data_IF_773901060467
#
_entry.id   IF_773901060467
#
_cell.length_a   1.000
_cell.length_b   1.000
_cell.length_c   1.000
_cell.angle_alpha   90.00
_cell.angle_beta   90.00
_cell.angle_gamma   90.00
#
_symmetry.space_group_name_H-M   'P 1'
#
loop_
_entity.id
_entity.type
_entity.pdbx_description
1 polymer ?
#
# COMPACT_ATOMS: atom_id res chain seq x y z
N UNK A 1 17.43 -26.45 9.32
CA UNK A 1 16.06 -25.79 8.22
C UNK A 1 16.05 -24.44 8.35
N UNK A 2 16.01 -23.81 6.99
CA UNK A 2 16.00 -22.15 6.92
C UNK A 2 14.99 -22.19 7.55
N UNK A 3 14.82 -20.59 8.10
CA UNK A 3 13.72 -20.86 8.55
C UNK A 3 12.98 -19.38 7.44
N UNK A 4 12.11 -20.06 6.92
CA UNK A 4 11.30 -19.74 5.76
C UNK A 4 9.59 -18.43 5.93
N UNK A 5 9.68 -17.38 5.63
CA UNK A 5 8.91 -16.26 5.98
C UNK A 5 7.99 -16.14 4.88
N UNK A 6 6.56 -15.66 5.42
CA UNK A 6 5.89 -15.72 4.27
C UNK A 6 4.84 -14.46 4.69
N UNK A 7 4.27 -13.86 4.06
CA UNK A 7 3.60 -12.79 3.94
C UNK A 7 1.80 -13.13 3.60
N UNK A 8 0.92 -13.29 5.13
CA UNK A 8 -0.41 -13.68 4.67
C UNK A 8 -0.99 -12.60 5.17
N UNK A 9 -2.34 -12.28 4.09
CA UNK A 9 -3.35 -11.22 4.15
C UNK A 9 -4.11 -11.93 4.50
N UNK A 10 -4.50 -11.56 6.30
CA UNK A 10 -6.03 -12.35 7.27
C UNK A 10 -6.93 -11.38 7.19
N UNK A 11 -8.44 -11.85 7.05
CA UNK A 11 -9.25 -11.36 7.13
C UNK A 11 -10.10 -10.99 8.74
N UNK A 12 -9.75 -9.47 8.74
CA UNK A 12 -10.30 -9.62 10.17
C UNK A 12 -11.11 -9.76 10.83
N UNK A 13 -12.43 -10.22 10.20
CA UNK A 13 -14.15 -10.53 10.60
C UNK A 13 -14.14 -11.92 10.75
N UNK A 14 -13.39 -13.17 9.93
CA UNK A 14 -13.48 -14.10 9.87
C UNK A 14 -12.00 -15.38 10.48
N UNK A 15 -10.89 -14.23 10.54
CA UNK A 15 -9.93 -14.70 10.53
C UNK A 15 -9.31 -15.60 10.03
N UNK A 16 -9.68 -16.13 8.79
CA UNK A 16 -9.26 -16.77 7.83
C UNK A 16 -8.72 -15.83 6.96
N UNK A 17 -7.52 -16.23 6.30
CA UNK A 17 -6.58 -15.87 4.98
C UNK A 17 -7.11 -15.73 3.49
N UNK A 18 -7.17 -14.20 2.73
CA UNK A 18 -7.25 -15.20 1.46
C UNK A 18 -6.05 -15.06 0.27
N UNK A 19 -5.13 -14.51 1.05
CA UNK A 19 -3.89 -14.52 -0.58
C UNK A 19 -2.72 -14.72 0.94
N UNK A 20 -1.60 -15.03 0.65
CA UNK A 20 -0.34 -15.36 0.73
C UNK A 20 1.04 -14.82 -0.45
N UNK A 21 2.00 -14.71 0.46
CA UNK A 21 3.08 -14.72 -0.69
C UNK A 21 4.58 -14.97 0.11
N UNK A 22 5.34 -14.79 -0.59
CA UNK A 22 6.83 -15.34 0.10
C UNK A 22 7.49 -13.64 0.34
N UNK A 23 8.01 -13.71 1.74
CA UNK A 23 7.98 -12.01 2.45
C UNK A 23 9.16 -11.54 1.85
N UNK A 24 10.16 -12.42 1.47
CA UNK A 24 11.54 -11.86 0.88
C UNK A 24 11.64 -12.29 -0.78
N UNK A 25 12.23 -12.09 -1.80
CA UNK A 25 11.99 -11.79 -2.94
C UNK A 25 13.55 -12.89 -3.18
N UNK A 26 14.43 -12.77 -2.97
CA UNK A 26 15.66 -14.07 -2.38
C UNK A 26 15.16 -15.33 -2.06
N UNK A 27 14.14 -15.50 -1.81
CA UNK A 27 13.35 -17.16 -1.12
C UNK A 27 12.28 -17.50 -1.85
N UNK A 28 11.73 -16.38 -3.23
CA UNK A 28 10.85 -17.09 -4.29
C UNK A 28 11.29 -18.24 -4.72
N UNK A 29 12.51 -18.57 -5.21
CA UNK A 29 12.76 -19.92 -5.90
C UNK A 29 13.32 -21.01 -4.56
N UNK A 30 12.86 -20.75 -3.43
CA UNK A 30 13.18 -21.69 -2.56
C UNK A 30 12.25 -23.01 -2.47
N UNK A 31 12.53 -24.18 -2.82
CA UNK A 31 11.83 -25.20 -2.84
C UNK A 31 10.73 -25.55 -2.02
N UNK A 32 10.41 -25.11 -0.99
CA UNK A 32 9.36 -24.95 -0.01
C UNK A 32 8.28 -24.54 -0.23
N UNK A 33 8.46 -23.04 -0.59
CA UNK A 33 7.64 -21.73 -0.94
C UNK A 33 6.96 -22.41 -2.40
N UNK A 34 8.30 -23.30 -3.35
CA UNK A 34 7.37 -23.53 -4.49
C UNK A 34 6.35 -24.68 -4.43
N UNK A 35 6.44 -25.66 -3.54
CA UNK A 35 6.12 -26.48 -2.87
C UNK A 35 4.47 -26.46 -2.36
N UNK A 36 4.64 -25.21 -1.56
CA UNK A 36 3.69 -24.81 -1.17
C UNK A 36 2.18 -24.02 -1.87
N UNK A 37 3.10 -23.53 -3.47
CA UNK A 37 2.64 -23.14 -4.36
C UNK A 37 1.30 -23.59 -4.64
N UNK A 38 2.40 -24.88 -5.35
CA UNK A 38 1.29 -25.94 -6.22
C UNK A 38 0.41 -27.16 -4.80
N UNK A 39 0.62 -26.49 -3.90
CA UNK A 39 -0.11 -27.29 -3.01
C UNK A 39 -1.24 -26.34 -2.63
N UNK A 40 -0.98 -24.95 -2.51
CA UNK A 40 -2.85 -24.29 -2.40
C UNK A 40 -2.99 -23.16 -3.86
N UNK A 41 -1.81 -22.91 -4.82
CA UNK A 41 -2.20 -22.34 -5.68
C UNK A 41 -3.10 -21.23 -5.65
N UNK A 42 -3.20 -20.16 -6.71
CA UNK A 42 -4.24 -19.10 -6.78
C UNK A 42 -5.17 -19.36 -6.10
N UNK A 43 -6.47 -18.60 -5.68
CA UNK A 43 -5.71 -16.54 -4.88
C UNK A 43 -5.09 -17.72 -3.56
N UNK A 44 -5.02 -18.61 -3.00
CA UNK A 44 -4.31 -18.53 -1.38
C UNK A 44 -3.00 -18.44 -1.49
N UNK A 45 -2.20 -18.68 -2.67
CA UNK A 45 -0.88 -18.40 -2.53
C UNK A 45 -0.32 -18.34 -4.01
N UNK A 46 0.67 -17.13 -3.88
CA UNK A 46 0.66 -16.22 -5.02
C UNK A 46 2.47 -15.77 -5.13
N UNK A 47 2.87 -16.54 -6.13
CA UNK A 47 4.20 -15.68 -6.57
C UNK A 47 4.20 -14.60 -7.56
N UNK A 48 3.33 -13.84 -7.85
CA UNK A 48 2.78 -12.71 -8.10
C UNK A 48 3.07 -11.69 -7.42
N UNK A 49 4.28 -10.61 -7.02
CA UNK A 49 3.44 -9.54 -6.02
C UNK A 49 2.30 -8.39 -6.45
N UNK A 50 2.02 -8.74 -7.79
CA UNK A 50 0.87 -7.65 -8.42
C UNK A 50 -0.03 -8.54 -7.51
N UNK A 51 -0.53 -9.53 -7.71
CA UNK A 51 -2.18 -10.67 -7.45
C UNK A 51 -1.85 -10.42 -5.92
N UNK A 52 -0.93 -10.30 -5.12
CA UNK A 52 -0.89 -9.95 -3.62
C UNK A 52 -1.39 -8.75 -3.01
N UNK A 53 -0.81 -7.59 -3.73
CA UNK A 53 -1.20 -6.43 -3.41
C UNK A 53 -2.64 -6.25 -3.56
N UNK A 54 -2.89 -6.41 -4.67
CA UNK A 54 -4.76 -6.59 -4.90
C UNK A 54 -5.51 -7.00 -3.88
N UNK A 55 -5.11 -8.41 -3.27
CA UNK A 55 -5.69 -8.59 -2.34
C UNK A 55 -5.39 -8.18 -0.83
N UNK A 56 -4.00 -7.44 -0.27
CA UNK A 56 -3.91 -6.49 0.40
C UNK A 56 -4.19 -5.14 0.45
N UNK A 57 -5.08 -4.67 -0.56
CA UNK A 57 -6.03 -3.66 -0.74
C UNK A 57 -7.59 -3.85 -0.61
N UNK A 58 -8.02 -5.59 0.09
CA UNK A 58 -9.28 -5.60 0.53
C UNK A 58 -9.75 -4.54 1.79
N UNK A 59 -10.97 -4.50 1.49
CA UNK A 59 -11.63 -4.31 3.41
C UNK A 59 -11.35 -5.46 4.14
N UNK A 60 -11.09 -4.60 5.80
CA UNK A 60 -10.66 -5.32 6.85
C UNK A 60 -9.60 -6.85 6.65
N UNK A 61 -8.58 -6.51 5.69
CA UNK A 61 -7.34 -7.17 5.36
C UNK A 61 -6.51 -6.70 6.92
N UNK A 62 -5.38 -7.83 7.09
CA UNK A 62 -4.34 -7.50 7.95
C UNK A 62 -3.10 -8.45 7.02
N UNK A 63 -2.36 -7.76 7.31
CA UNK A 63 -0.94 -8.38 6.57
C UNK A 63 -0.14 -8.85 7.85
N UNK A 64 0.31 -10.04 8.18
CA UNK A 64 1.12 -10.39 8.56
C UNK A 64 2.27 -11.45 8.08
N UNK A 65 3.44 -11.05 8.78
CA UNK A 65 4.34 -11.89 8.06
C UNK A 65 4.45 -13.03 9.28
N UNK A 66 5.05 -14.18 9.10
CA UNK A 66 4.37 -15.39 9.62
C UNK A 66 5.64 -16.61 9.07
N UNK A 67 6.13 -17.79 9.69
CA UNK A 67 6.67 -18.74 9.56
C UNK A 67 5.91 -19.31 8.96
N UNK A 68 6.36 -19.89 7.43
CA UNK A 68 6.05 -20.84 6.76
C UNK A 68 5.32 -22.25 7.40
N UNK A 69 6.53 -22.63 8.12
CA UNK A 69 6.14 -24.04 9.18
C UNK A 69 4.55 -23.68 9.74
N UNK A 70 4.77 -22.26 10.55
CA UNK A 70 3.71 -22.17 11.35
C UNK A 70 2.17 -22.03 10.46
N UNK A 71 2.64 -21.71 9.24
CA UNK A 71 0.91 -21.37 8.49
C UNK A 71 0.44 -22.54 8.31
N UNK A 72 1.86 -23.37 7.85
CA UNK A 72 1.03 -24.96 7.12
C UNK A 72 0.25 -25.88 8.58
N UNK A 73 0.60 -25.09 9.48
CA UNK A 73 -0.37 -25.83 10.63
C UNK A 73 -2.04 -25.35 10.83
N UNK A 74 -2.04 -24.23 9.95
CA UNK A 74 -3.59 -23.69 10.08
C UNK A 74 -3.55 -23.39 8.65
N UNK A 75 -3.37 -23.92 7.31
CA UNK A 75 -3.54 -23.91 6.54
C UNK A 75 -4.59 -24.02 5.56
N UNK A 76 -5.63 -24.65 6.06
CA UNK A 76 -7.17 -24.77 5.62
C UNK A 76 -7.92 -23.65 6.15
N UNK A 77 -7.36 -22.91 6.67
CA UNK A 77 -8.16 -21.21 7.32
C UNK A 77 -8.08 -20.35 6.32
N UNK A 78 -9.61 -20.83 5.03
CA UNK A 78 -9.39 -19.72 3.89
C UNK A 78 -10.47 -19.01 4.59
N UNK A 79 -10.24 -17.94 3.76
CA UNK A 79 -11.79 -16.54 3.95
C UNK A 79 -12.56 -16.89 2.99
N UNK A 80 -14.19 -17.22 3.38
CA UNK A 80 -15.18 -17.24 2.36
C UNK A 80 -16.32 -15.93 2.36
N UNK A 81 -15.16 -14.65 2.84
CA UNK A 81 -16.14 -13.46 2.96
C UNK A 81 -15.84 -13.16 1.64
N UNK A 82 -17.46 -11.87 1.21
CA UNK A 82 -17.26 -11.21 0.25
C UNK A 82 -16.73 -9.76 0.28
N UNK A 83 -15.29 -9.67 -0.08
CA UNK A 83 -14.75 -8.32 0.11
C UNK A 83 -14.83 -7.74 -1.30
N UNK A 84 -14.89 -6.13 -0.79
CA UNK A 84 -14.74 -4.85 -1.73
C UNK A 84 -13.44 -4.68 -1.49
N UNK A 85 -12.69 -4.04 -2.78
CA UNK A 85 -11.58 -3.24 -2.55
C UNK A 85 -11.81 -2.02 -1.66
N UNK A 86 -10.63 -2.15 -0.94
CA UNK A 86 -10.43 -0.61 0.28
C UNK A 86 -10.86 0.55 -0.71
N UNK A 87 -11.86 1.21 -0.44
CA UNK A 87 -11.84 2.68 -1.27
C UNK A 87 -10.72 3.47 -0.08
N UNK A 88 -9.40 3.90 -1.51
CA UNK A 88 -8.38 4.53 -0.56
C UNK A 88 -9.36 5.98 -0.38
N UNK A 89 -9.60 6.56 0.85
CA UNK A 89 -10.45 7.90 0.81
C UNK A 89 -9.68 8.84 0.18
N UNK A 90 -10.52 8.83 -1.32
CA UNK A 90 -9.70 10.13 -2.48
C UNK A 90 -9.35 11.47 -1.75
N UNK A 91 -8.29 11.57 -1.52
CA UNK A 91 -7.61 12.94 -1.26
C UNK A 91 -7.45 13.65 -2.26
N UNK A 92 -8.12 13.95 -3.14
CA UNK A 92 -8.11 14.66 -4.30
C UNK A 92 -8.57 15.67 -3.17
N UNK A 93 -8.03 16.18 -2.46
CA UNK A 93 -7.81 17.96 -1.72
C UNK A 93 -7.26 18.78 -3.28
N UNK A 94 -8.15 18.52 -3.96
CA UNK A 94 -7.58 19.82 -5.26
C UNK A 94 -8.00 21.26 -4.21
N UNK A 95 -6.93 21.53 -3.78
CA UNK A 95 -6.75 23.30 -2.98
C UNK A 95 -7.47 24.17 -4.54
N UNK A 96 -8.60 24.19 -4.83
CA UNK A 96 -9.03 24.97 -5.60
C UNK A 96 -8.92 26.55 -4.36
N UNK A 97 -7.59 26.67 -4.83
CA UNK A 97 -7.88 28.40 -4.48
C UNK A 97 -8.85 28.83 -5.18
N UNK A 98 -9.89 29.82 -4.55
CA UNK A 98 -10.67 30.84 -5.01
C UNK A 98 -9.90 31.75 -5.53
N UNK A 99 -9.79 32.19 -6.94
CA UNK A 99 -9.04 33.54 -7.45
C UNK A 99 -9.98 34.58 -6.20
N UNK A 100 -9.10 34.76 -5.12
CA UNK A 100 -9.51 36.02 -4.15
C UNK A 100 -9.39 37.07 -4.85
N UNK A 101 -10.19 37.91 -5.60
CA UNK A 101 -9.53 39.27 -6.61
C UNK A 101 -8.79 40.38 -5.28
N UNK A 102 -7.87 39.78 -4.26
CA UNK A 102 -7.33 40.62 -4.06
C UNK A 102 -6.31 41.46 -4.79
N UNK A 103 -6.78 42.33 -4.89
CA UNK A 103 -6.22 43.56 -5.71
C UNK A 103 -4.69 43.85 -4.87
N UNK A 104 -3.51 43.62 -6.02
CA UNK A 104 -2.15 42.85 -5.58
C UNK A 104 -1.98 44.88 -5.12
N UNK A 105 -1.65 44.74 -3.83
CA UNK A 105 -0.69 46.00 -4.07
C UNK A 105 0.63 46.88 -4.35
N UNK A 106 0.71 47.92 -5.04
CA UNK A 106 2.09 48.58 -5.92
C UNK A 106 3.35 48.05 -5.06
N UNK A 107 3.69 48.02 -5.80
CA UNK A 107 5.26 48.04 -5.37
C UNK A 107 5.84 49.16 -4.17
N UNK A 108 5.40 50.03 -4.42
CA UNK A 108 5.94 51.09 -3.72
C UNK A 108 5.66 51.33 -2.11
N UNK A 109 4.76 49.95 -1.82
CA UNK A 109 4.39 50.39 -0.20
C UNK A 109 4.70 48.91 0.64
N UNK A 110 5.89 48.42 -0.24
CA UNK A 110 6.49 47.18 0.47
C UNK A 110 7.96 46.93 0.49
N UNK A 111 8.12 46.43 1.79
CA UNK A 111 9.94 46.41 2.18
C UNK A 111 10.51 45.32 1.03
N UNK A 112 11.32 46.15 0.42
CA UNK A 112 12.98 44.79 0.01
C UNK A 112 12.87 43.09 0.43
N UNK A 113 12.78 43.49 1.94
CA UNK A 113 12.94 41.71 2.45
C UNK A 113 11.22 40.91 1.53
N UNK A 114 10.25 41.86 2.20
CA UNK A 114 8.65 41.35 1.33
C UNK A 114 8.83 41.00 -0.31
N UNK A 115 9.42 42.09 -0.73
CA UNK A 115 9.87 41.66 -2.42
C UNK A 115 10.75 40.00 -2.29
N UNK A 116 11.60 39.89 -1.66
CA UNK A 116 12.76 38.97 -2.23
C UNK A 116 11.90 37.62 -1.49
N UNK A 117 10.83 37.19 -0.02
CA UNK A 117 10.66 36.43 -0.47
C UNK A 117 9.37 36.14 -1.64
N UNK A 118 8.96 37.28 -1.71
CA UNK A 118 7.67 37.42 -3.16
C UNK A 118 8.22 36.07 -4.16
N UNK A 119 9.35 37.05 -4.74
CA UNK A 119 10.37 36.39 -5.78
C UNK A 119 10.78 35.15 -5.54
N UNK A 120 11.26 34.60 -4.52
CA UNK A 120 11.68 32.85 -4.34
C UNK A 120 10.50 32.11 -3.78
N UNK A 121 9.48 32.64 -3.57
CA UNK A 121 8.11 31.87 -3.60
C UNK A 121 7.64 31.52 -5.01
N UNK A 122 7.61 32.76 -5.90
CA UNK A 122 7.12 32.16 -7.01
C UNK A 122 8.55 31.77 -7.73
N UNK A 123 9.20 31.45 -7.82
CA UNK A 123 10.27 30.85 -8.66
C UNK A 123 9.96 28.95 -8.48
N UNK A 124 9.91 29.07 -6.73
CA UNK A 124 9.85 27.81 -6.11
C UNK A 124 8.60 26.77 -6.96
N UNK A 125 7.83 27.87 -6.94
CA UNK A 125 6.51 27.10 -6.83
C UNK A 125 6.17 26.71 -8.59
N UNK A 126 7.29 27.21 -9.57
CA UNK A 126 7.09 27.16 -10.84
C UNK A 126 8.18 25.98 -11.05
N UNK A 127 8.71 25.18 -10.66
CA UNK A 127 9.11 24.20 -10.91
C UNK A 127 8.89 22.62 -10.63
N UNK A 128 7.61 22.49 -11.50
CA UNK A 128 7.41 20.84 -11.45
C UNK A 128 7.68 20.59 -12.55
#
# INVERSE_FOLDING_TARGET
MEQIFIKVAFCQKCSGYHASTYADSSQKNNPEIIDHYFYHGEPYFTLNQSSFNKAEQLEYTEVKIIQLKEHRKNDLQYCGCKKKPRKLPAVIKSITFSESSTQMPKYEEVSETEIYFRDVYRLSYNFH
#
